data_IF_226612668424
#
_entry.id   IF_226612668424
#
_cell.length_a   1.000
_cell.length_b   1.000
_cell.length_c   1.000
_cell.angle_alpha   90.00
_cell.angle_beta   90.00
_cell.angle_gamma   90.00
#
_symmetry.space_group_name_H-M   'P 1'
#
loop_
_entity.id
_entity.type
_entity.pdbx_description
1 polymer ?
#
# COMPACT_ATOMS: atom_id res chain seq x y z
N UNK A 1 -9.45 20.26 36.84
CA UNK A 1 -9.95 19.18 36.79
C UNK A 1 -11.32 19.24 36.03
N UNK A 2 -11.37 19.61 34.75
CA UNK A 2 -12.40 19.90 33.74
C UNK A 2 -12.09 20.18 32.18
N UNK A 3 -10.97 19.68 31.94
CA UNK A 3 -10.00 19.18 30.46
C UNK A 3 -9.49 18.34 30.10
N UNK A 4 -10.20 17.03 30.80
CA UNK A 4 -9.89 15.79 30.11
C UNK A 4 -11.09 15.05 29.60
N UNK A 5 -12.48 15.38 29.72
CA UNK A 5 -13.60 14.67 29.42
C UNK A 5 -14.11 14.65 28.02
N UNK A 6 -13.63 15.17 26.87
CA UNK A 6 -14.38 15.68 25.66
C UNK A 6 -13.18 14.89 24.48
N UNK A 7 -12.37 14.25 24.56
CA UNK A 7 -11.83 13.42 23.77
C UNK A 7 -12.36 12.39 23.11
N UNK A 8 -13.28 12.14 23.91
CA UNK A 8 -14.29 10.39 23.04
C UNK A 8 -15.04 10.94 21.59
N UNK A 9 -14.38 12.00 20.93
CA UNK A 9 -15.19 11.98 19.53
C UNK A 9 -14.42 10.55 18.32
N UNK A 10 -15.18 9.93 18.86
CA UNK A 10 -16.14 8.54 17.43
C UNK A 10 -14.72 9.32 16.46
N UNK A 11 -13.56 8.58 16.46
CA UNK A 11 -13.17 7.65 15.29
C UNK A 11 -14.06 6.85 14.32
N UNK A 12 -15.03 6.76 14.14
CA UNK A 12 -15.46 6.75 12.94
C UNK A 12 -14.80 6.71 11.53
N UNK A 13 -14.32 5.58 11.27
CA UNK A 13 -13.84 5.55 10.14
C UNK A 13 -14.52 5.43 8.61
N UNK A 14 -14.99 6.88 8.16
CA UNK A 14 -15.05 7.33 6.79
C UNK A 14 -13.79 7.92 5.99
N UNK A 15 -13.48 6.91 5.40
CA UNK A 15 -12.07 7.57 4.33
C UNK A 15 -12.73 8.93 3.75
N UNK A 16 -11.54 9.74 3.62
CA UNK A 16 -12.20 10.88 3.37
C UNK A 16 -12.39 10.85 1.42
N UNK A 17 -13.35 11.41 1.04
CA UNK A 17 -13.93 11.32 0.06
C UNK A 17 -13.53 11.57 -1.21
N UNK A 18 -13.41 10.75 -2.00
CA UNK A 18 -12.13 10.75 -3.53
C UNK A 18 -11.01 9.77 -3.48
N UNK A 19 -11.30 8.91 -1.91
CA UNK A 19 -10.53 7.55 -2.05
C UNK A 19 -11.03 6.76 -2.94
N UNK A 20 -10.41 6.27 -3.72
CA UNK A 20 -11.16 5.40 -4.84
C UNK A 20 -10.16 4.03 -3.99
N UNK A 21 -10.88 2.81 -4.64
CA UNK A 21 -10.18 1.36 -4.22
C UNK A 21 -8.36 1.06 -4.41
N UNK A 22 -8.72 1.88 -5.67
CA UNK A 22 -7.26 1.80 -6.30
C UNK A 22 -6.13 2.76 -5.80
N UNK A 23 -6.06 3.39 -4.51
CA UNK A 23 -5.12 4.14 -4.28
C UNK A 23 -4.03 3.60 -3.56
N UNK A 24 -4.67 2.56 -2.65
CA UNK A 24 -3.20 1.83 -2.24
C UNK A 24 -2.40 0.77 -2.84
N UNK A 25 -3.28 0.69 -4.07
CA UNK A 25 -2.82 -0.44 -5.23
C UNK A 25 -1.72 0.42 -5.76
N UNK A 26 -2.05 1.86 -6.10
CA UNK A 26 -1.39 2.72 -6.95
C UNK A 26 -0.21 3.38 -5.78
N UNK A 27 -0.16 3.35 -4.66
CA UNK A 27 0.83 3.95 -3.44
C UNK A 27 1.60 2.16 -3.62
N UNK A 28 1.36 1.16 -3.81
CA UNK A 28 2.20 0.11 -3.78
C UNK A 28 2.87 0.11 -4.62
N UNK A 29 2.58 0.39 -5.77
CA UNK A 29 2.73 0.30 -7.05
C UNK A 29 4.53 1.18 -7.25
N UNK A 30 3.90 2.94 -6.64
CA UNK A 30 5.05 3.78 -6.77
C UNK A 30 5.66 3.77 -6.01
N UNK A 31 5.31 2.22 -4.80
CA UNK A 31 6.82 2.20 -3.70
C UNK A 31 7.80 1.22 -4.33
N UNK A 32 7.09 0.31 -5.06
CA UNK A 32 7.90 -1.20 -5.68
C UNK A 32 8.69 -0.07 -6.93
N UNK A 33 8.35 1.08 -7.71
CA UNK A 33 9.29 1.63 -8.87
C UNK A 33 9.82 2.47 -7.68
N UNK A 34 10.11 3.33 -7.25
CA UNK A 34 10.67 4.00 -6.59
C UNK A 34 12.30 2.99 -5.72
N UNK A 35 11.63 2.07 -5.55
CA UNK A 35 12.76 1.31 -4.55
C UNK A 35 13.29 0.05 -5.57
N UNK A 36 12.90 -0.09 -6.48
CA UNK A 36 13.37 -0.97 -7.27
C UNK A 36 13.90 -1.13 -9.27
N UNK A 37 13.42 0.38 -9.43
CA UNK A 37 12.99 -0.01 -10.84
C UNK A 37 14.15 0.65 -11.54
N UNK A 38 15.24 1.15 -10.87
CA UNK A 38 17.19 1.12 -12.07
C UNK A 38 16.83 -0.08 -11.46
N UNK A 39 16.85 -0.78 -10.64
CA UNK A 39 17.46 -2.30 -10.67
C UNK A 39 16.67 -3.23 -11.59
N UNK A 40 15.51 -2.97 -11.78
CA UNK A 40 14.81 -4.26 -12.76
C UNK A 40 14.83 -3.35 -14.49
N UNK A 41 15.44 -2.23 -14.40
CA UNK A 41 16.29 -1.54 -15.89
C UNK A 41 17.41 -1.78 -15.82
N UNK A 42 17.97 -2.27 -14.80
CA UNK A 42 19.86 -2.47 -15.19
C UNK A 42 20.00 -4.19 -15.40
N UNK A 43 18.56 -4.71 -15.20
CA UNK A 43 18.94 -6.29 -15.34
C UNK A 43 19.17 -6.70 -16.71
N UNK A 44 20.22 -7.69 -17.41
CA UNK A 44 20.76 -8.19 -18.33
C UNK A 44 19.55 -9.57 -18.41
N UNK A 45 18.22 -9.24 -19.13
CA UNK A 45 17.56 -10.46 -19.41
C UNK A 45 16.32 -9.75 -20.72
N UNK A 46 15.79 -10.32 -20.89
CA UNK A 46 14.93 -10.56 -22.09
C UNK A 46 13.81 -9.31 -21.66
N UNK A 47 12.91 -8.36 -22.14
CA UNK A 47 11.69 -7.51 -21.65
C UNK A 47 10.33 -8.17 -20.88
N UNK A 48 10.24 -9.19 -21.46
CA UNK A 48 9.46 -10.11 -21.07
C UNK A 48 9.74 -10.63 -19.56
N UNK A 49 10.92 -10.73 -19.29
CA UNK A 49 11.12 -11.25 -17.94
C UNK A 49 11.50 -10.67 -16.99
N UNK A 50 12.17 -9.41 -17.26
CA UNK A 50 11.95 -7.75 -16.98
C UNK A 50 10.47 -7.76 -16.16
N UNK A 51 9.62 -7.42 -17.47
CA UNK A 51 8.18 -7.18 -16.66
C UNK A 51 7.71 -8.37 -15.59
N UNK A 52 7.42 -9.80 -16.16
CA UNK A 52 7.67 -10.98 -14.77
C UNK A 52 8.18 -10.19 -13.50
N UNK A 53 9.47 -10.06 -13.65
CA UNK A 53 10.39 -9.21 -12.15
C UNK A 53 9.64 -8.33 -11.58
N UNK A 54 8.89 -7.20 -12.23
CA UNK A 54 8.51 -6.02 -12.12
C UNK A 54 6.77 -6.13 -11.39
N UNK A 55 6.29 -7.30 -11.85
CA UNK A 55 5.41 -7.75 -11.64
C UNK A 55 5.53 -8.35 -10.24
N UNK A 56 5.88 -9.04 -10.05
CA UNK A 56 6.38 -10.22 -9.16
C UNK A 56 7.00 -9.40 -7.82
N UNK A 57 7.38 -8.44 -7.74
CA UNK A 57 8.28 -7.18 -6.91
C UNK A 57 6.60 -6.51 -6.82
N UNK A 58 6.20 -5.76 -7.47
CA UNK A 58 4.85 -5.02 -6.86
C UNK A 58 3.55 -5.95 -6.70
N UNK A 59 3.19 -6.99 -7.01
CA UNK A 59 2.64 -7.79 -6.06
C UNK A 59 2.86 -7.92 -4.51
N UNK A 60 4.04 -8.74 -4.29
CA UNK A 60 4.52 -8.29 -2.73
C UNK A 60 4.04 -6.91 -2.01
N UNK A 61 4.05 -5.78 -2.82
CA UNK A 61 4.06 -4.23 -2.06
C UNK A 61 2.58 -4.19 -1.84
N UNK A 62 1.84 -4.81 -2.80
CA UNK A 62 0.57 -4.96 -3.06
C UNK A 62 -0.04 -5.80 -1.49
N UNK A 63 0.26 -6.75 -1.44
CA UNK A 63 0.01 -7.54 -0.40
C UNK A 63 0.81 -7.27 0.77
N UNK A 64 1.47 -6.59 0.89
CA UNK A 64 1.91 -5.94 2.11
C UNK A 64 1.19 -4.50 2.71
N UNK A 65 0.89 -3.64 1.77
CA UNK A 65 -0.35 -3.22 1.70
C UNK A 65 -1.55 -3.15 2.56
N UNK A 66 -2.20 -4.24 2.03
CA UNK A 66 -3.23 -5.15 1.72
C UNK A 66 -3.31 -5.69 3.48
N UNK A 67 -2.28 -6.25 3.67
CA UNK A 67 -1.96 -7.28 4.79
C UNK A 67 -1.94 -5.77 5.96
N UNK A 68 -1.43 -4.45 6.13
CA UNK A 68 -1.17 -3.62 6.88
C UNK A 68 -2.79 -3.14 6.96
N UNK A 69 -3.74 -2.90 5.72
CA UNK A 69 -4.68 -2.38 5.99
C UNK A 69 -6.08 -3.44 7.08
N UNK A 70 -5.41 -4.57 6.60
CA UNK A 70 -6.14 -5.24 7.44
C UNK A 70 -6.66 -5.71 8.69
N UNK A 71 -4.56 -5.43 9.20
CA UNK A 71 -4.26 -5.46 10.81
C UNK A 71 -5.15 -4.11 11.17
N UNK A 72 -4.48 -3.12 10.28
CA UNK A 72 -5.40 -1.62 10.97
C UNK A 72 -7.15 -1.50 10.99
N UNK A 73 -7.71 -2.02 10.22
CA UNK A 73 -8.83 -2.39 10.24
C UNK A 73 -9.35 -3.43 11.23
N UNK A 74 -8.77 -3.80 12.04
CA UNK A 74 -8.94 -5.70 13.51
C UNK A 74 -9.81 -6.68 12.23
N UNK A 75 -8.97 -6.67 10.61
CA UNK A 75 -9.69 -7.74 10.17
C UNK A 75 -8.64 -9.13 9.82
N UNK A 76 -7.38 -8.74 10.38
CA UNK A 76 -6.69 -9.89 10.21
C UNK A 76 -6.52 -10.65 11.29
N UNK A 77 -6.81 -12.10 10.93
CA UNK A 77 -6.76 -13.05 11.89
C UNK A 77 -5.80 -13.38 12.81
#
# INVERSE_FOLDING_TARGET
LLLLLSQSALAQGTRPPGYTDNVEEQMAQMQAKVRYGSFIESLETSTERRAEIDSAITAVFTERTTASRDRSAGRAL
#
